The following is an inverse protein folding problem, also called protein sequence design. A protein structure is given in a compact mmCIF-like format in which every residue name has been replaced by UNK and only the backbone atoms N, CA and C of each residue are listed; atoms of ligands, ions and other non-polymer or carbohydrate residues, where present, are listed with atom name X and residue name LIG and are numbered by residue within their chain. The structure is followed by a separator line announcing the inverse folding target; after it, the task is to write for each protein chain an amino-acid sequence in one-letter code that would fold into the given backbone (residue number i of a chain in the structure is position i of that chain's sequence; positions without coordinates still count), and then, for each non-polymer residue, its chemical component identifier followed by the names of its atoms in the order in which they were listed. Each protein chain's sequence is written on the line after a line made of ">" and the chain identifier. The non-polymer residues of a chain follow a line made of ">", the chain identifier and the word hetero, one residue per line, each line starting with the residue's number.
data_IF_042806457928
#
_entry.id   IF_042806457928
#
_cell.length_a   1.000
_cell.length_b   1.000
_cell.length_c   1.000
_cell.angle_alpha   90.00
_cell.angle_beta   90.00
_cell.angle_gamma   90.00
#
_symmetry.space_group_name_H-M   'P 1'
#
loop_
_entity.id
_entity.type
_entity.pdbx_description
1 polymer ?
#
# COMPACT_ATOMS: atom_id res chain seq x y z
N UNK A 1 31.51 -30.81 69.68
CA UNK A 1 31.56 -29.76 68.59
C UNK A 1 31.11 -30.33 67.48
N UNK A 2 29.65 -29.99 67.63
CA UNK A 2 28.54 -30.09 66.51
C UNK A 2 28.11 -29.08 65.11
N UNK A 3 28.84 -29.18 64.17
CA UNK A 3 29.43 -28.53 62.68
C UNK A 3 27.41 -28.34 62.40
N UNK A 4 27.46 -26.71 62.12
CA UNK A 4 26.49 -26.53 61.52
C UNK A 4 26.35 -26.23 60.01
N UNK A 5 26.55 -26.88 58.84
CA UNK A 5 26.12 -26.69 57.87
C UNK A 5 25.22 -25.66 57.42
N UNK A 6 25.87 -24.59 56.56
CA UNK A 6 24.51 -23.23 56.24
C UNK A 6 24.34 -23.97 54.66
N UNK A 7 23.24 -23.82 54.52
CA UNK A 7 22.40 -24.26 52.85
C UNK A 7 22.15 -22.94 51.97
N UNK A 8 23.10 -22.32 51.41
CA UNK A 8 23.15 -21.39 50.51
C UNK A 8 22.13 -21.74 49.32
N UNK A 9 20.69 -21.38 49.73
CA UNK A 9 19.94 -21.36 48.17
C UNK A 9 19.85 -20.47 46.91
N UNK A 10 20.71 -20.60 46.30
CA UNK A 10 20.39 -19.90 45.13
C UNK A 10 18.93 -19.51 44.05
N UNK A 11 18.81 -19.03 44.44
CA UNK A 11 17.44 -18.17 43.72
C UNK A 11 17.70 -17.62 42.42
N UNK A 12 17.57 -18.58 41.23
CA UNK A 12 17.62 -18.31 40.05
C UNK A 12 16.24 -17.32 39.52
N UNK A 13 16.78 -16.23 39.32
CA UNK A 13 15.50 -15.00 38.70
C UNK A 13 15.47 -15.38 37.33
N UNK A 14 14.72 -16.59 36.85
CA UNK A 14 14.36 -16.26 35.57
C UNK A 14 13.54 -15.32 35.20
N UNK A 15 14.05 -14.53 34.24
CA UNK A 15 13.75 -13.39 33.67
C UNK A 15 12.90 -13.67 32.27
N UNK A 16 11.86 -14.06 32.28
CA UNK A 16 10.80 -14.31 31.60
C UNK A 16 10.70 -13.43 30.87
N UNK A 17 11.08 -13.27 29.45
CA UNK A 17 10.70 -11.79 28.41
C UNK A 17 8.87 -12.59 28.01
N UNK A 18 7.95 -11.25 28.11
CA UNK A 18 6.97 -11.10 27.87
C UNK A 18 7.04 -10.96 26.33
N UNK A 19 6.29 -12.18 25.68
CA UNK A 19 5.91 -12.21 24.30
C UNK A 19 5.80 -10.75 23.64
N UNK A 20 6.33 -9.69 23.09
CA UNK A 20 5.80 -8.68 22.66
C UNK A 20 4.74 -9.44 21.79
N UNK A 21 3.41 -8.56 22.54
CA UNK A 21 2.25 -8.88 21.57
C UNK A 21 2.35 -8.17 19.91
N UNK A 22 2.26 -9.22 19.03
CA UNK A 22 2.39 -8.49 17.54
C UNK A 22 1.17 -7.40 17.36
N UNK A 23 1.84 -6.51 16.46
CA UNK A 23 1.13 -5.11 16.61
C UNK A 23 -0.41 -5.34 15.39
N UNK A 24 -1.50 -4.96 15.79
CA UNK A 24 -2.23 -5.47 15.47
C UNK A 24 -2.39 -4.85 14.31
N UNK A 25 -2.07 -3.86 14.07
CA UNK A 25 -1.62 -2.74 12.58
C UNK A 25 -0.56 -2.57 11.55
N UNK A 26 -0.29 -3.65 10.26
CA UNK A 26 0.76 -3.84 9.44
C UNK A 26 0.41 -3.28 8.52
N UNK A 27 1.17 -2.73 7.36
CA UNK A 27 1.55 -2.65 6.25
C UNK A 27 2.52 -3.23 5.62
N UNK A 28 1.63 -3.93 5.03
CA UNK A 28 2.40 -4.75 3.67
C UNK A 28 2.58 -4.31 1.67
N UNK A 29 3.94 -4.45 1.81
CA UNK A 29 4.15 -3.96 0.31
C UNK A 29 3.50 -5.12 -0.74
N UNK A 30 2.45 -4.86 -1.45
CA UNK A 30 2.47 -6.05 -2.44
C UNK A 30 2.83 -5.62 -3.78
N UNK A 31 2.93 -4.41 -3.79
CA UNK A 31 4.25 -4.08 -5.83
C UNK A 31 4.53 -2.46 -4.72
N UNK A 32 5.76 -2.56 -5.70
CA UNK A 32 6.43 -1.30 -5.32
C UNK A 32 6.80 -1.36 -6.21
N UNK A 33 6.86 -1.62 -7.75
CA UNK A 33 6.89 -1.37 -9.26
C UNK A 33 6.28 0.09 -9.86
N UNK A 34 6.70 0.19 -10.88
CA UNK A 34 6.30 1.45 -11.67
C UNK A 34 5.91 0.97 -13.28
N UNK A 35 5.96 2.05 -13.27
CA UNK A 35 5.43 1.48 -15.33
C UNK A 35 6.60 0.71 -15.90
N UNK A 36 7.64 0.88 -15.05
CA UNK A 36 8.85 -0.43 -15.96
C UNK A 36 8.24 -1.41 -15.69
N UNK A 37 9.00 -2.06 -16.66
CA UNK A 37 8.25 -3.59 -16.85
C UNK A 37 9.38 -4.37 -16.27
N UNK A 38 9.72 -4.28 -14.38
CA UNK A 38 10.69 -4.66 -13.47
C UNK A 38 10.02 -6.27 -12.75
N UNK A 39 10.83 -7.43 -13.41
CA UNK A 39 10.00 -8.85 -13.03
C UNK A 39 10.69 -9.07 -11.69
N UNK A 40 11.04 -7.97 -11.05
CA UNK A 40 11.29 -8.28 -9.58
C UNK A 40 10.77 -7.60 -8.62
N UNK A 41 9.67 -6.46 -9.17
CA UNK A 41 9.17 -5.52 -8.25
C UNK A 41 7.66 -5.53 -9.09
N UNK A 42 6.32 -5.72 -8.63
CA UNK A 42 4.89 -6.03 -9.34
C UNK A 42 4.54 -4.49 -8.92
N UNK A 43 3.35 -4.15 -9.74
CA UNK A 43 2.84 -2.79 -9.78
C UNK A 43 2.24 -1.90 -8.43
N UNK A 44 2.17 -1.10 -8.43
CA UNK A 44 2.02 -0.40 -6.66
C UNK A 44 0.79 -0.55 -5.96
N UNK A 45 0.79 -1.41 -5.09
CA UNK A 45 -0.24 -1.40 -4.14
C UNK A 45 0.19 -2.29 -2.39
N UNK A 46 -0.37 -1.54 -1.86
CA UNK A 46 -0.09 -1.62 -0.71
C UNK A 46 -1.14 -1.94 0.61
N UNK A 47 -1.22 -3.04 1.55
CA UNK A 47 -2.46 -3.21 2.30
C UNK A 47 -2.01 -2.58 3.61
N UNK A 48 -2.97 -1.92 4.19
CA UNK A 48 -3.08 -1.84 5.27
C UNK A 48 -4.06 -3.20 6.10
N UNK A 49 -3.33 -4.28 7.06
CA UNK A 49 -4.00 -4.84 7.70
C UNK A 49 -3.76 -4.68 9.57
N UNK A 50 -5.54 -4.65 9.29
CA UNK A 50 -5.63 -4.67 11.43
C UNK A 50 -6.22 -6.36 11.22
N UNK A 51 -5.53 -6.42 12.45
CA UNK A 51 -6.19 -8.02 12.77
C UNK A 51 -6.55 -9.25 11.60
N UNK A 52 -7.40 -9.20 11.26
CA UNK A 52 -8.10 -10.24 10.40
C UNK A 52 -8.52 -9.14 8.87
N UNK A 53 -8.35 -8.16 9.07
CA UNK A 53 -9.01 -8.00 7.92
C UNK A 53 -8.18 -6.72 7.28
N UNK A 54 -8.24 -6.66 5.37
CA UNK A 54 -7.29 -5.64 4.16
C UNK A 54 -8.01 -4.72 4.36
N UNK A 55 -7.17 -3.75 3.88
CA UNK A 55 -7.70 -2.69 3.29
C UNK A 55 -6.01 -2.36 2.10
N UNK A 56 -6.87 -2.27 0.84
CA UNK A 56 -6.04 -2.23 0.22
C UNK A 56 -5.88 -0.40 -0.71
N UNK A 57 -4.84 -0.34 -0.74
CA UNK A 57 -4.50 1.27 -1.77
C UNK A 57 -3.90 1.02 -2.84
N UNK A 58 -4.13 0.75 -4.31
CA UNK A 58 -4.11 0.91 -5.36
C UNK A 58 -4.20 -1.14 -5.72
N UNK A 59 -4.04 -1.04 -6.46
CA UNK A 59 -4.26 -2.59 -7.34
C UNK A 59 -3.59 -3.09 -8.78
N UNK A 60 -2.73 -2.42 -8.72
CA UNK A 60 -1.28 -2.54 -9.57
C UNK A 60 -1.28 -4.18 -10.62
N UNK A 61 -0.71 -4.40 -11.13
CA UNK A 61 -0.29 -5.96 -11.85
C UNK A 61 -0.29 -6.72 -11.21
N UNK A 62 -0.85 -8.42 -10.58
CA UNK A 62 -0.34 -9.16 -9.36
C UNK A 62 -0.52 -8.93 -8.37
N UNK A 63 -1.30 -7.38 -7.61
CA UNK A 63 -2.09 -7.64 -6.64
C UNK A 63 -2.46 -8.50 -5.93
N UNK A 64 -3.75 -9.85 -6.96
CA UNK A 64 -4.08 -10.87 -6.28
C UNK A 64 -2.94 -11.90 -5.55
N UNK A 65 -2.49 -12.00 -6.43
CA UNK A 65 -0.88 -12.75 -6.39
C UNK A 65 0.01 -12.68 -5.51
N UNK A 66 0.44 -11.17 -5.24
CA UNK A 66 1.35 -10.66 -4.44
C UNK A 66 0.38 -10.88 -2.91
N UNK A 67 -0.99 -9.96 -2.44
CA UNK A 67 -1.55 -10.83 -1.38
C UNK A 67 -1.59 -12.20 -1.31
N UNK A 68 -2.14 -13.36 -2.21
CA UNK A 68 -1.68 -14.85 -1.42
C UNK A 68 -0.18 -14.98 -1.14
N UNK A 69 0.49 -14.66 -2.19
CA UNK A 69 1.78 -14.91 -1.08
C UNK A 69 2.41 -14.58 -0.24
N UNK A 70 2.12 -13.47 0.37
CA UNK A 70 1.82 -12.64 1.83
C UNK A 70 1.11 -13.40 2.56
N UNK A 71 -0.04 -13.75 2.37
CA UNK A 71 -1.03 -14.82 2.71
C UNK A 71 -0.23 -16.01 3.32
N UNK A 72 0.38 -16.80 2.29
CA UNK A 72 1.12 -18.27 2.79
C UNK A 72 2.02 -17.76 3.77
N UNK A 73 3.26 -16.47 3.27
CA UNK A 73 4.12 -16.02 4.69
C UNK A 73 3.64 -15.61 6.02
N UNK A 74 2.34 -15.75 6.38
CA UNK A 74 1.28 -15.83 7.55
C UNK A 74 0.52 -14.50 7.81
N UNK A 75 0.06 -13.87 6.60
CA UNK A 75 -0.50 -12.74 6.71
C UNK A 75 -2.08 -13.06 6.17
N UNK A 76 -2.16 -13.67 7.10
CA UNK A 76 -4.06 -14.27 6.72
C UNK A 76 -4.68 -13.49 6.18
N UNK A 77 -4.79 -12.24 6.66
CA UNK A 77 -6.05 -11.09 6.26
C UNK A 77 -5.77 -11.08 4.61
N UNK A 78 -4.51 -11.24 3.61
CA UNK A 78 -4.86 -11.62 2.60
C UNK A 78 -4.85 -12.57 1.45
N UNK A 79 -5.67 -13.35 2.36
CA UNK A 79 -6.33 -14.59 1.43
C UNK A 79 -7.21 -13.89 0.48
N UNK A 80 -6.99 -14.05 -0.84
CA UNK A 80 -7.61 -13.98 -1.73
C UNK A 80 -9.42 -13.44 -1.99
N UNK A 81 -9.84 -14.71 -1.06
CA UNK A 81 -11.43 -14.34 -0.44
C UNK A 81 -11.51 -13.16 0.66
N UNK A 82 -10.62 -12.53 1.12
CA UNK A 82 -10.53 -11.61 2.11
C UNK A 82 -10.68 -10.06 1.44
N UNK A 83 -9.83 -10.18 -0.38
CA UNK A 83 -10.12 -8.68 -0.31
C UNK A 83 -11.30 -7.95 -0.96
N UNK A 84 -11.64 -7.67 0.07
CA UNK A 84 -13.28 -6.98 -0.51
C UNK A 84 -13.27 -5.30 -0.73
N UNK A 85 -12.01 -4.60 0.01
CA UNK A 85 -12.20 -3.36 -0.17
C UNK A 85 -10.66 -2.66 -0.73
N UNK A 86 -10.76 -1.84 -1.65
CA UNK A 86 -9.72 -1.39 -1.82
C UNK A 86 -9.92 0.32 -2.34
N UNK A 87 -8.84 1.15 -2.52
CA UNK A 87 -8.76 2.58 -2.64
C UNK A 87 -7.96 2.43 -3.58
N UNK A 88 -8.39 3.21 -4.72
CA UNK A 88 -7.52 3.69 -5.66
C UNK A 88 -7.31 5.15 -5.52
N UNK A 89 -5.64 5.61 -5.92
CA UNK A 89 -5.14 6.73 -5.39
C UNK A 89 -5.13 7.61 -6.73
N UNK A 90 -4.95 7.44 -8.01
CA UNK A 90 -5.56 7.66 -9.09
C UNK A 90 -5.73 6.92 -10.22
N UNK A 91 -5.59 7.10 -11.53
CA UNK A 91 -6.39 6.18 -12.28
C UNK A 91 -4.76 5.96 -13.89
N UNK A 92 -4.04 6.29 -13.38
CA UNK A 92 -2.81 5.34 -14.02
C UNK A 92 -3.01 4.02 -14.28
N UNK A 93 -2.33 3.63 -14.99
CA UNK A 93 -2.05 2.50 -15.67
C UNK A 93 -1.71 1.22 -15.07
N UNK A 94 -0.48 1.40 -14.64
CA UNK A 94 0.49 0.58 -13.48
C UNK A 94 -0.44 0.88 -11.60
N UNK A 95 -1.06 1.52 -11.77
CA UNK A 95 -2.10 1.49 -10.22
C UNK A 95 -3.13 1.18 -10.47
N UNK A 96 -3.79 0.10 -11.55
CA UNK A 96 -4.79 0.21 -11.83
C UNK A 96 -5.17 -1.43 -12.82
N UNK A 97 -3.81 -1.73 -13.41
CA UNK A 97 -3.96 -2.88 -14.01
C UNK A 97 -4.52 -4.30 -13.36
N UNK A 98 -4.28 -4.32 -12.08
CA UNK A 98 -4.74 -5.45 -11.61
C UNK A 98 -5.89 -5.44 -11.22
N UNK A 99 -6.99 -4.48 -11.43
CA UNK A 99 -8.33 -4.58 -11.14
C UNK A 99 -9.36 -5.67 -11.83
N UNK A 100 -9.26 -5.82 -12.89
CA UNK A 100 -9.81 -6.97 -13.36
C UNK A 100 -9.65 -8.47 -12.42
N UNK A 101 -8.16 -8.83 -12.80
CA UNK A 101 -7.97 -9.84 -11.38
C UNK A 101 -8.34 -9.63 -9.97
N UNK A 102 -8.26 -8.35 -9.73
CA UNK A 102 -8.96 -7.81 -8.24
C UNK A 102 -10.69 -8.53 -8.10
N UNK A 103 -10.63 -7.93 -9.32
CA UNK A 103 -12.67 -8.38 -9.59
C UNK A 103 -12.86 -9.65 -9.45
N UNK A 104 -12.14 -10.20 -10.93
CA UNK A 104 -12.79 -11.93 -11.37
C UNK A 104 -12.25 -12.83 -10.17
N UNK A 105 -10.76 -13.01 -9.83
CA UNK A 105 -9.78 -14.29 -9.15
C UNK A 105 -10.49 -14.30 -7.74
N UNK A 106 -10.36 -13.37 -7.35
CA UNK A 106 -11.12 -13.37 -5.60
C UNK A 106 -12.61 -13.91 -5.48
N UNK A 107 -13.94 -13.90 -6.57
CA UNK A 107 -15.18 -14.01 -7.29
C UNK A 107 -15.02 -15.73 -7.61
N UNK A 108 -13.63 -16.12 -8.30
CA UNK A 108 -13.79 -17.56 -8.77
C UNK A 108 -13.41 -18.70 -7.55
N UNK A 109 -12.54 -17.48 -6.34
CA UNK A 109 -12.28 -18.63 -5.08
C UNK A 109 -13.57 -18.28 -4.26
N UNK A 110 -14.69 -17.93 -4.77
CA UNK A 110 -15.67 -17.92 -3.85
C UNK A 110 -15.42 -16.24 -2.28
N UNK A 111 -15.00 -15.74 -3.07
CA UNK A 111 -15.37 -14.36 -2.40
C UNK A 111 -16.61 -14.58 -1.88
N UNK A 112 -16.93 -13.91 -0.28
CA UNK A 112 -18.22 -14.13 0.59
C UNK A 112 -18.54 -12.99 -0.06
N UNK A 113 -18.27 -11.58 -0.07
CA UNK A 113 -19.08 -10.16 -0.35
C UNK A 113 -18.47 -9.63 -1.58
N UNK A 114 -19.40 -9.04 -2.22
CA UNK A 114 -19.05 -8.34 -3.47
C UNK A 114 -17.63 -7.18 -3.12
N UNK A 115 -16.79 -6.83 -4.07
CA UNK A 115 -15.88 -5.76 -4.07
C UNK A 115 -16.39 -4.74 -3.60
N UNK A 116 -16.23 -3.71 -2.53
CA UNK A 116 -16.08 -2.02 -3.00
C UNK A 116 -14.71 -1.70 -3.12
N UNK A 117 -14.97 -0.56 -3.71
CA UNK A 117 -14.08 0.19 -4.74
C UNK A 117 -14.61 1.63 -4.01
N UNK A 118 -13.01 2.52 -3.84
CA UNK A 118 -13.25 4.02 -3.58
C UNK A 118 -11.94 4.59 -4.49
N UNK A 119 -12.73 6.01 -4.82
CA UNK A 119 -11.41 6.43 -5.93
C UNK A 119 -11.55 7.19 -6.26
N UNK A 120 -11.09 8.53 -7.40
CA UNK A 120 -11.08 9.10 -8.46
C UNK A 120 -12.27 9.46 -9.25
N UNK A 121 -12.98 10.02 -9.94
CA UNK A 121 -14.15 10.23 -10.72
C UNK A 121 -13.28 9.59 -12.39
N UNK A 122 -14.24 8.53 -12.96
CA UNK A 122 -13.68 7.44 -13.70
C UNK A 122 -13.51 6.33 -12.97
N UNK A 123 -13.45 5.81 -12.09
CA UNK A 123 -13.07 4.54 -11.45
C UNK A 123 -14.21 3.69 -11.30
N UNK A 124 -15.75 4.42 -11.51
CA UNK A 124 -16.84 3.46 -11.96
C UNK A 124 -17.01 3.03 -13.04
N UNK A 125 -16.65 4.08 -14.54
CA UNK A 125 -16.76 3.50 -15.85
C UNK A 125 -15.63 2.74 -16.46
N UNK A 126 -14.61 3.29 -15.64
CA UNK A 126 -13.27 1.81 -15.58
C UNK A 126 -13.79 0.33 -15.45
N UNK A 127 -14.10 0.21 -14.04
CA UNK A 127 -15.03 -0.71 -13.52
C UNK A 127 -15.73 -1.56 -14.50
N UNK A 128 -16.95 -0.76 -14.46
CA UNK A 128 -17.71 -1.31 -15.59
C UNK A 128 -17.29 -1.96 -17.30
N UNK A 129 -16.07 -0.88 -17.74
CA UNK A 129 -16.14 -1.48 -18.78
C UNK A 129 -14.94 -2.87 -18.71
N UNK A 130 -14.17 -3.01 -17.79
CA UNK A 130 -13.35 -4.07 -17.33
C UNK A 130 -14.21 -5.34 -17.69
N UNK A 131 -15.58 -4.89 -16.77
CA UNK A 131 -16.51 -6.17 -16.63
C UNK A 131 -16.95 -6.53 -17.76
N UNK A 132 -17.00 -5.37 -18.52
CA UNK A 132 -18.23 -5.82 -19.95
C UNK A 132 -16.86 -6.69 -20.98
N UNK A 133 -15.54 -6.06 -20.72
CA UNK A 133 -14.48 -6.54 -21.94
C UNK A 133 -14.57 -8.77 -21.05
N UNK A 134 -15.28 -8.87 -19.96
CA UNK A 134 -15.07 -10.45 -19.86
C UNK A 134 -16.67 -10.57 -19.67
N UNK A 135 -17.33 -10.01 -20.59
CA UNK A 135 -18.64 -10.67 -20.55
C UNK A 135 -19.08 -12.19 -21.00
N UNK A 136 -18.16 -12.25 -22.38
CA UNK A 136 -18.17 -13.94 -22.31
C UNK A 136 -17.76 -15.00 -21.56
N UNK A 137 -16.52 -14.66 -20.50
CA UNK A 137 -16.13 -15.59 -19.13
C UNK A 137 -17.34 -15.48 -18.49
N UNK A 138 -17.77 -14.70 -18.21
CA UNK A 138 -18.77 -14.37 -17.16
C UNK A 138 -19.85 -15.16 -17.55
N UNK A 139 -20.19 -14.82 -18.58
CA UNK A 139 -21.68 -15.65 -18.98
C UNK A 139 -21.44 -17.06 -19.27
N UNK A 140 -20.29 -17.85 -19.75
CA UNK A 140 -20.07 -19.28 -19.31
C UNK A 140 -19.90 -19.73 -18.27
N UNK A 141 -19.02 -18.75 -16.79
CA UNK A 141 -18.94 -19.45 -15.62
C UNK A 141 -20.31 -19.18 -15.18
N UNK A 142 -21.45 -18.73 -15.53
CA UNK A 142 -22.55 -18.31 -14.70
C UNK A 142 -23.56 -19.44 -15.11
N UNK A 143 -23.57 -19.94 -16.81
CA UNK A 143 -24.86 -20.74 -16.98
C UNK A 143 -24.18 -22.07 -17.53
N UNK A 144 -22.55 -22.29 -17.65
CA UNK A 144 -22.11 -23.07 -18.51
C UNK A 144 -21.79 -24.27 -17.62
N UNK A 145 -22.27 -24.50 -16.25
CA UNK A 145 -21.83 -25.54 -14.82
C UNK A 145 -21.26 -25.62 -14.47
N UNK A 146 -21.07 -25.00 -14.01
CA UNK A 146 -19.57 -24.40 -12.84
C UNK A 146 -21.20 -24.20 -11.85
N UNK A 147 -20.22 -24.05 -10.51
CA UNK A 147 -21.12 -24.87 -9.12
C UNK A 147 -21.59 -22.95 -9.39
N UNK A 148 -23.05 -22.64 -8.72
CA UNK A 148 -23.25 -21.30 -8.33
C UNK A 148 -22.41 -20.97 -7.47
N UNK A 149 -22.27 -19.43 -8.02
CA UNK A 149 -21.35 -18.64 -6.74
C UNK A 149 -22.28 -17.95 -5.87
N UNK A 150 -21.92 -17.60 -5.03
CA UNK A 150 -22.26 -16.30 -3.95
C UNK A 150 -23.38 -15.14 -4.30
N UNK A 151 -22.82 -14.82 -5.78
CA UNK A 151 -23.22 -13.16 -5.84
C UNK A 151 -23.09 -13.26 -7.58
N UNK A 152 -23.79 -12.54 -8.30
CA UNK A 152 -22.99 -12.21 -9.81
C UNK A 152 -21.99 -11.36 -9.26
N UNK A 153 -20.58 -11.46 -10.22
CA UNK A 153 -19.52 -10.64 -10.53
C UNK A 153 -19.53 -9.15 -10.79
N UNK A 154 -20.80 -8.74 -11.55
CA UNK A 154 -21.04 -7.09 -12.10
C UNK A 154 -21.38 -6.70 -10.79
N UNK A 155 -21.52 -7.37 -10.05
CA UNK A 155 -22.00 -6.50 -8.60
C UNK A 155 -20.33 -6.19 -7.45
N UNK A 156 -20.21 -5.04 -8.07
CA UNK A 156 -18.85 -3.82 -7.78
C UNK A 156 -20.07 -2.53 -7.13
N UNK A 157 -19.43 -2.37 -5.91
CA UNK A 157 -19.48 -1.28 -5.22
C UNK A 157 -18.60 0.04 -5.68
N UNK A 158 -19.11 0.71 -6.62
CA UNK A 158 -17.64 2.12 -6.68
C UNK A 158 -18.27 3.73 -5.92
N UNK A 159 -17.45 3.68 -4.98
CA UNK A 159 -17.42 4.88 -4.55
C UNK A 159 -16.63 6.25 -5.23
N UNK A 160 -16.90 6.71 -5.87
CA UNK A 160 -16.26 8.38 -6.42
C UNK A 160 -16.20 9.09 -5.55
N UNK A 161 -15.02 9.32 -4.96
CA UNK A 161 -14.76 9.64 -3.69
C UNK A 161 -14.34 11.77 -3.77
N UNK A 162 -14.15 12.41 -2.63
CA UNK A 162 -13.79 13.60 -2.82
C UNK A 162 -12.93 13.95 -1.40
N UNK A 163 -11.78 14.82 -1.15
CA UNK A 163 -10.96 14.96 0.04
C UNK A 163 -12.06 14.85 1.39
N UNK A 164 -11.76 14.10 1.99
CA UNK A 164 -12.69 14.08 3.58
C UNK A 164 -12.54 12.78 4.09
N UNK A 165 -13.44 12.51 5.04
CA UNK A 165 -13.91 11.30 5.37
C UNK A 165 -14.24 10.05 4.05
N UNK A 166 -13.76 9.05 3.52
CA UNK A 166 -14.44 8.09 2.66
C UNK A 166 -14.54 6.72 3.07
N UNK A 167 -14.07 6.54 3.88
CA UNK A 167 -14.80 4.80 4.83
C UNK A 167 -14.11 4.91 6.07
N UNK A 168 -14.85 4.15 7.16
CA UNK A 168 -15.32 4.18 8.97
C UNK A 168 -15.85 2.63 8.76
N UNK A 169 -14.81 1.89 9.57
CA UNK A 169 -15.04 0.35 10.29
C UNK A 169 -15.08 0.60 11.85
N UNK A 170 -14.83 -0.55 12.68
CA UNK A 170 -14.62 -0.67 13.64
C UNK A 170 -12.74 -0.70 13.84
N UNK A 171 -12.47 -0.58 12.95
CA UNK A 171 -10.86 -1.38 13.07
C UNK A 171 -10.01 -0.23 12.46
N UNK A 172 -10.81 0.85 11.46
CA UNK A 172 -10.31 1.85 10.85
C UNK A 172 -11.41 2.81 10.46
N UNK A 173 -10.53 3.84 10.20
CA UNK A 173 -10.85 5.37 9.58
C UNK A 173 -9.80 6.06 8.54
N UNK A 174 -10.65 6.22 6.95
CA UNK A 174 -9.37 6.34 6.01
C UNK A 174 -10.17 7.75 5.67
N UNK A 175 -9.18 8.52 5.11
CA UNK A 175 -9.52 9.96 5.20
C UNK A 175 -8.47 10.46 3.62
N UNK A 176 -9.27 10.52 2.47
CA UNK A 176 -8.66 10.75 1.43
C UNK A 176 -8.26 12.22 1.45
N UNK A 177 -6.69 12.75 0.47
CA UNK A 177 -7.11 13.98 0.85
C UNK A 177 -6.02 14.27 -0.94
N UNK A 178 -6.45 15.51 -1.31
CA UNK A 178 -5.81 15.78 -2.77
C UNK A 178 -4.55 15.33 -2.45
N UNK A 179 -4.24 15.26 -3.65
CA UNK A 179 -2.72 15.51 -3.90
C UNK A 179 -2.19 15.89 -5.50
N UNK A 180 -1.24 16.64 -5.66
CA UNK A 180 -0.60 17.39 -7.49
C UNK A 180 -0.43 16.18 -7.91
N UNK A 181 -0.53 15.41 -9.20
CA UNK A 181 -0.15 14.47 -9.93
C UNK A 181 -0.40 14.94 -12.03
N UNK A 182 0.35 16.07 -11.76
CA UNK A 182 0.47 16.65 -13.11
C UNK A 182 -0.92 17.06 -13.94
N UNK A 183 -1.23 16.52 -14.47
CA UNK A 183 -2.55 16.86 -15.35
C UNK A 183 -3.58 16.42 -14.40
N UNK A 184 -3.74 15.18 -14.06
CA UNK A 184 -4.96 14.52 -12.61
C UNK A 184 -5.81 15.30 -12.31
N UNK A 185 -6.58 15.92 -12.36
CA UNK A 185 -7.63 16.64 -11.88
C UNK A 185 -8.08 16.10 -10.58
N UNK A 186 -7.98 14.76 -10.17
CA UNK A 186 -8.12 13.91 -9.01
C UNK A 186 -6.86 12.99 -9.10
N UNK A 187 -5.91 13.39 -7.68
CA UNK A 187 -5.03 12.47 -7.49
C UNK A 187 -4.85 12.58 -5.82
N UNK A 188 -4.98 11.25 -4.98
CA UNK A 188 -5.52 11.25 -3.64
C UNK A 188 -3.93 10.67 -3.12
N UNK A 189 -3.69 10.78 -1.89
CA UNK A 189 -3.29 10.45 -0.68
C UNK A 189 -4.55 9.51 0.05
N UNK A 190 -4.16 8.87 1.43
CA UNK A 190 -4.84 8.16 1.98
C UNK A 190 -4.16 8.07 3.77
N UNK A 191 -4.89 8.98 4.74
CA UNK A 191 -4.53 8.89 6.23
C UNK A 191 -5.68 7.76 6.74
N UNK A 192 -4.80 6.33 7.15
CA UNK A 192 -5.72 5.43 7.98
C UNK A 192 -5.23 6.04 9.19
N UNK A 193 -6.34 5.99 9.97
CA UNK A 193 -6.34 5.51 11.89
C UNK A 193 -6.86 4.51 12.44
N UNK A 194 -6.35 3.58 12.71
CA UNK A 194 -6.26 2.16 13.39
C UNK A 194 -6.12 2.37 15.03
N UNK A 195 -6.80 1.15 15.73
CA UNK A 195 -6.21 1.44 17.33
C UNK A 195 -5.30 1.54 17.88
N UNK A 196 -4.02 1.09 16.86
CA UNK A 196 -2.59 1.25 17.38
C UNK A 196 -1.93 2.02 16.74
N UNK A 197 -2.33 2.40 15.24
CA UNK A 197 -1.10 3.31 14.16
C UNK A 197 -1.90 4.28 13.41
N UNK A 198 -1.06 5.08 13.10
CA UNK A 198 -1.71 5.92 11.83
C UNK A 198 -0.56 5.85 10.59
N UNK A 199 -1.02 5.70 9.86
CA UNK A 199 -0.21 5.42 8.35
C UNK A 199 -0.80 6.23 7.22
N UNK A 200 0.33 7.12 6.63
CA UNK A 200 -0.08 7.87 5.55
C UNK A 200 0.54 7.22 4.49
N UNK A 201 -0.83 7.14 3.63
CA UNK A 201 0.19 6.69 2.11
C UNK A 201 0.11 8.08 1.25
N UNK A 202 1.07 8.18 0.09
CA UNK A 202 1.13 9.47 -0.61
C UNK A 202 0.65 8.80 -2.00
N UNK A 203 0.24 8.08 -2.60
CA UNK A 203 0.28 8.03 -4.10
C UNK A 203 1.13 8.53 -4.48
N UNK A 204 0.83 8.45 -6.23
CA UNK A 204 1.83 9.19 -6.62
C UNK A 204 1.62 10.87 -6.59
N UNK A 205 2.68 11.98 -6.40
CA UNK A 205 2.60 12.82 -5.89
C UNK A 205 3.56 13.98 -6.44
N UNK A 206 3.23 15.52 -7.13
CA UNK A 206 4.61 15.98 -7.24
C UNK A 206 4.93 16.63 -5.71
N UNK A 207 5.99 17.83 -5.74
CA UNK A 207 6.66 17.97 -4.21
C UNK A 207 5.94 18.99 -3.47
N UNK A 208 4.36 19.64 -4.07
CA UNK A 208 3.71 20.49 -3.30
C UNK A 208 2.81 20.18 -2.78
N UNK A 209 2.70 19.02 -2.12
CA UNK A 209 1.56 18.23 -1.12
C UNK A 209 1.85 18.40 0.46
N UNK A 210 0.81 18.36 0.89
CA UNK A 210 0.70 18.41 2.46
C UNK A 210 1.01 17.06 2.63
N UNK A 211 1.96 16.43 2.75
CA UNK A 211 2.38 15.10 3.26
C UNK A 211 2.33 15.82 4.81
N UNK A 212 3.48 16.44 4.92
CA UNK A 212 3.97 16.62 6.16
C UNK A 212 2.92 16.89 7.22
N UNK A 213 1.82 17.78 6.33
CA UNK A 213 0.56 18.22 7.13
C UNK A 213 -0.07 17.15 7.69
N UNK A 214 -0.37 16.22 6.97
CA UNK A 214 -1.49 15.01 7.08
C UNK A 214 -0.60 13.86 7.71
N UNK A 215 1.02 13.86 7.55
CA UNK A 215 1.70 12.72 8.70
C UNK A 215 1.83 13.01 10.22
N UNK A 216 1.75 14.70 10.31
CA UNK A 216 2.26 14.96 11.82
C UNK A 216 2.52 13.99 12.98
N UNK A 217 3.98 13.55 12.88
CA UNK A 217 4.54 12.23 13.76
C UNK A 217 3.58 11.04 13.29
N UNK A 218 3.33 10.18 12.22
CA UNK A 218 2.89 9.66 11.92
C UNK A 218 3.15 8.13 12.01
N UNK A 219 2.85 6.81 12.51
CA UNK A 219 3.98 6.07 12.54
C UNK A 219 4.26 5.38 11.65
N UNK A 220 3.67 5.59 10.62
CA UNK A 220 4.55 5.01 8.44
C UNK A 220 3.59 5.90 7.66
N UNK A 221 4.71 6.46 7.36
CA UNK A 221 4.91 7.35 5.66
C UNK A 221 5.02 6.53 4.92
N UNK A 222 4.68 5.74 3.98
CA UNK A 222 4.67 5.19 2.69
C UNK A 222 4.65 6.90 1.71
N UNK A 223 6.18 6.35 0.96
CA UNK A 223 5.67 7.92 -0.21
C UNK A 223 6.41 7.42 -1.54
N UNK A 224 6.14 7.55 -2.44
CA UNK A 224 6.62 7.58 -3.88
C UNK A 224 7.96 8.20 -3.86
N UNK A 225 8.76 8.19 -4.81
CA UNK A 225 10.10 9.01 -4.85
C UNK A 225 10.61 8.39 -6.00
N UNK A 226 11.43 9.46 -7.10
CA UNK A 226 12.64 9.83 -7.70
C UNK A 226 13.88 9.81 -6.98
N UNK A 227 14.91 9.60 -7.79
CA UNK A 227 16.35 9.35 -8.13
C UNK A 227 16.12 10.76 -8.29
N UNK A 228 17.29 11.66 -7.65
CA UNK A 228 17.31 13.00 -8.81
C UNK A 228 18.63 12.98 -9.62
N UNK A 229 19.30 12.32 -9.10
CA UNK A 229 20.82 11.49 -10.06
C UNK A 229 20.23 10.64 -11.29
N UNK A 230 19.36 9.57 -11.09
CA UNK A 230 19.22 9.19 -12.04
C UNK A 230 18.38 9.90 -12.61
N UNK A 231 17.35 10.42 -12.49
CA UNK A 231 16.55 11.90 -13.30
C UNK A 231 17.66 13.06 -14.03
N UNK A 232 18.78 13.33 -13.44
CA UNK A 232 19.48 14.27 -14.52
C UNK A 232 20.15 13.18 -15.80
N UNK A 233 20.21 12.06 -15.83
CA UNK A 233 20.59 11.92 -16.80
C UNK A 233 19.64 11.06 -18.34
N UNK A 234 18.22 11.30 -17.80
CA UNK A 234 16.93 10.95 -18.56
C UNK A 234 17.28 12.38 -19.44
N UNK A 235 16.52 12.47 -20.62
CA UNK A 235 15.92 13.25 -21.51
C UNK A 235 15.48 14.80 -21.30
N UNK A 236 15.56 16.12 -21.44
CA UNK A 236 15.08 17.12 -20.86
C UNK A 236 13.67 17.07 -20.44
N UNK A 237 13.30 16.64 -21.56
CA UNK A 237 11.38 16.37 -21.19
C UNK A 237 10.84 15.30 -20.13
N UNK A 238 11.39 14.00 -20.08
CA UNK A 238 11.56 13.29 -18.96
C UNK A 238 11.31 14.23 -17.74
N UNK A 239 13.04 14.84 -17.63
CA UNK A 239 13.44 15.80 -16.04
C UNK A 239 11.93 16.40 -16.18
N UNK A 240 11.19 17.27 -17.01
CA UNK A 240 10.56 18.15 -16.84
C UNK A 240 9.29 17.23 -16.33
N UNK A 241 8.82 16.55 -17.06
CA UNK A 241 8.10 15.45 -16.76
C UNK A 241 8.14 14.88 -15.39
N UNK A 242 8.91 14.21 -14.96
CA UNK A 242 8.97 13.82 -13.68
C UNK A 242 8.94 14.47 -12.50
N UNK A 243 9.84 15.47 -12.82
CA UNK A 243 9.52 16.84 -11.54
C UNK A 243 8.54 17.73 -11.15
N UNK A 244 7.27 17.32 -11.86
CA UNK A 244 6.35 18.34 -12.39
C UNK A 244 5.37 16.67 -11.26
N UNK A 245 5.52 15.43 -11.71
CA UNK A 245 4.36 14.81 -11.44
C UNK A 245 4.94 13.47 -10.60
N UNK A 246 6.07 13.79 -9.69
CA UNK A 246 6.73 13.22 -8.64
C UNK A 246 7.48 14.06 -7.92
N UNK A 247 7.97 13.30 -6.39
CA UNK A 247 9.13 13.51 -5.39
C UNK A 247 9.84 13.27 -5.33
N UNK A 248 11.13 14.34 -5.58
CA UNK A 248 12.75 13.69 -5.53
C UNK A 248 12.73 13.16 -3.72
N UNK A 249 13.72 12.52 -4.17
CA UNK A 249 14.60 12.25 -3.02
C UNK A 249 15.05 13.02 -1.52
N UNK A 250 14.96 14.06 -2.10
CA UNK A 250 15.69 15.28 -1.34
C UNK A 250 14.27 16.13 -0.62
N UNK A 251 13.19 16.48 -1.66
CA UNK A 251 11.98 16.89 -1.50
C UNK A 251 11.50 15.95 -0.36
N UNK A 252 11.74 14.65 -0.51
CA UNK A 252 10.89 14.02 0.04
C UNK A 252 11.24 13.62 1.37
N UNK A 253 13.03 14.03 1.87
CA UNK A 253 13.69 14.12 2.61
C UNK A 253 13.37 15.45 3.72
N UNK A 254 12.99 16.28 3.00
CA UNK A 254 12.58 17.52 3.45
C UNK A 254 11.20 17.67 4.17
N UNK A 255 9.88 17.38 3.30
CA UNK A 255 8.85 16.39 3.81
C UNK A 255 8.95 15.66 5.10
N UNK A 256 9.44 14.99 5.17
CA UNK A 256 9.44 13.34 6.02
C UNK A 256 10.51 14.53 7.47
N UNK A 257 11.13 15.13 7.57
CA UNK A 257 11.90 16.09 8.52
C UNK A 257 10.52 16.89 9.17
N UNK A 258 9.93 17.31 8.19
CA UNK A 258 8.37 18.27 9.12
C UNK A 258 7.46 17.51 9.78
N UNK A 259 7.40 16.35 8.69
CA UNK A 259 6.01 16.04 9.31
C UNK A 259 6.40 14.84 10.19
N UNK A 260 7.89 14.72 10.26
CA UNK A 260 8.19 13.87 11.86
C UNK A 260 7.46 12.12 11.49
N UNK A 261 7.65 11.45 10.54
CA UNK A 261 7.40 9.79 10.68
C UNK A 261 7.93 9.00 11.57
N UNK A 262 7.77 8.46 12.35
CA UNK A 262 8.14 7.13 13.11
C UNK A 262 9.18 6.15 12.11
N UNK A 263 8.93 5.92 10.89
CA UNK A 263 9.00 4.86 9.73
C UNK A 263 8.42 5.74 8.24
N UNK A 264 9.60 6.29 7.61
CA UNK A 264 9.65 6.96 6.32
C UNK A 264 9.85 5.46 5.34
N UNK A 265 8.59 4.56 4.27
CA UNK A 265 9.16 3.68 3.96
C UNK A 265 8.81 4.52 2.17
N UNK A 266 9.99 4.11 1.39
CA UNK A 266 9.73 4.64 -0.05
C UNK A 266 9.24 3.16 -0.86
N UNK A 267 7.96 3.79 -1.65
CA UNK A 267 7.73 2.58 -2.73
C UNK A 267 7.61 3.55 -3.82
N UNK A 268 7.30 2.71 -5.36
CA UNK A 268 7.18 3.48 -6.19
C UNK A 268 8.33 4.45 -7.03
N UNK A 269 9.23 3.61 -6.74
CA UNK A 269 11.09 4.28 -6.74
C UNK A 269 11.19 4.34 -8.34
N UNK A 270 11.63 5.39 -8.87
CA UNK A 270 11.60 5.77 -9.95
C UNK A 270 13.43 6.01 -9.90
N UNK A 271 14.39 4.78 -10.06
CA UNK A 271 15.61 5.15 -9.60
C UNK A 271 16.59 5.37 -11.72
N UNK A 272 15.72 4.69 -12.01
CA UNK A 272 16.27 4.51 -13.37
C UNK A 272 17.91 3.92 -13.42
N UNK A 273 19.27 4.81 -14.17
CA UNK A 273 20.41 4.58 -13.97
C UNK A 273 20.81 4.58 -12.30
N UNK A 274 20.24 5.17 -11.65
CA UNK A 274 20.81 5.14 -10.09
C UNK A 274 20.58 3.63 -9.69
N UNK A 275 20.99 3.59 -8.25
CA UNK A 275 20.73 2.68 -7.29
C UNK A 275 19.70 2.56 -5.83
N UNK A 276 19.52 1.71 -5.18
CA UNK A 276 18.82 2.18 -3.89
C UNK A 276 19.37 2.84 -2.66
N UNK A 277 20.68 2.46 -2.42
CA UNK A 277 21.72 2.85 -1.92
C UNK A 277 22.09 4.78 -2.03
N UNK A 278 22.09 4.75 -3.69
CA UNK A 278 22.13 6.06 -4.02
C UNK A 278 21.04 7.16 -3.24
N UNK A 279 19.57 6.74 -4.14
CA UNK A 279 18.19 6.79 -3.79
C UNK A 279 18.62 7.15 -2.07
N UNK A 280 18.47 6.46 -1.28
CA UNK A 280 18.42 6.56 0.10
C UNK A 280 19.76 7.30 0.67
N UNK A 281 20.72 7.73 0.24
CA UNK A 281 21.66 8.80 0.35
C UNK A 281 21.18 9.92 -0.15
N UNK A 282 20.67 10.48 -0.86
CA UNK A 282 19.65 11.43 -1.38
C UNK A 282 18.36 11.84 -0.66
N UNK A 283 17.86 11.01 -0.14
CA UNK A 283 16.77 11.16 1.36
C UNK A 283 17.55 11.53 2.29
N UNK A 284 18.43 10.78 2.79
CA UNK A 284 19.08 11.13 3.93
C UNK A 284 19.90 12.23 4.07
N UNK A 285 20.14 13.22 2.59
CA UNK A 285 21.30 14.20 3.13
C UNK A 285 19.97 15.53 3.46
N UNK A 286 18.42 15.50 4.06
CA UNK A 286 17.66 16.41 4.06
C UNK A 286 16.53 15.48 5.36
N UNK A 287 16.72 14.38 5.50
CA UNK A 287 16.48 13.86 6.94
C UNK A 287 17.48 12.71 7.18
N UNK A 288 16.95 13.01 9.16
CA UNK A 288 17.76 12.01 9.41
C UNK A 288 17.02 10.65 10.64
N UNK A 289 15.63 10.98 10.02
CA UNK A 289 14.99 9.77 10.72
C UNK A 289 14.65 8.33 9.81
N UNK A 290 14.41 7.50 10.45
CA UNK A 290 14.10 5.97 9.81
C UNK A 290 13.71 6.04 8.52
N UNK A 291 14.47 6.08 7.83
CA UNK A 291 14.12 5.73 6.23
C UNK A 291 14.21 4.04 5.61
N UNK A 292 13.70 3.47 5.31
CA UNK A 292 13.60 2.18 4.43
C UNK A 292 13.39 2.06 3.00
N UNK A 293 14.33 1.50 1.80
CA UNK A 293 13.58 1.37 0.36
C UNK A 293 12.72 0.12 0.70
N UNK A 294 11.02 -0.26 -0.05
CA UNK A 294 10.57 -1.26 0.13
C UNK A 294 10.89 -2.14 -0.49
N UNK A 295 10.34 -3.36 -0.81
CA UNK A 295 10.20 -4.53 -1.66
C UNK A 295 9.18 -5.15 -1.45
N UNK A 296 8.91 -5.96 -2.66
CA UNK A 296 7.53 -6.67 -2.80
C UNK A 296 7.70 -7.38 -1.49
N UNK A 297 6.66 -7.67 -0.82
CA UNK A 297 6.27 -8.28 0.74
C UNK A 297 6.91 -7.99 1.60
N UNK A 298 7.27 -6.80 1.83
CA UNK A 298 7.69 -6.08 3.16
C UNK A 298 6.91 -6.00 4.30
N UNK A 299 7.23 -6.28 5.45
CA UNK A 299 6.18 -5.74 6.28
C UNK A 299 6.32 -5.34 7.40
N UNK A 300 5.51 -4.14 7.40
CA UNK A 300 6.16 -3.06 8.75
C UNK A 300 5.03 -2.66 9.92
#
# INVERSE_FOLDING_TARGET
>A
MKGIASLVVAAWLVSGSMPHAQPRTRVVMLGTGTPNADPDRYGPAVAVVVDDTSYLVDFGVGVVRRAAAAERSGVKALAATNLTRAFATHLHSDHTLGLADLILTPWILERATPLTLYGPRGLRAMTRHLIDAYADDLRIRTRGGEPKHRYDPRVVTVHEITPGLVYRDERVTVTAFAVPHGAWEQAFGYHFQTPDRTIVISGDTGPESRIDEQCRHCDVLVHEVYSSAGLAKRPAEWQAYHSRYHTSARELGAIASRGQPALLVLYHQLIWSSTEDELLKEVRSTYDGKVVSAHDLDVY
#
